data_IF_540785882595
#
_entry.id   IF_540785882595
#
_cell.length_a   1.000
_cell.length_b   1.000
_cell.length_c   1.000
_cell.angle_alpha   90.00
_cell.angle_beta   90.00
_cell.angle_gamma   90.00
#
_symmetry.space_group_name_H-M   'P 1'
#
loop_
_entity.id
_entity.type
_entity.pdbx_description
1 polymer ?
#
# COMPACT_ATOMS: atom_id res chain seq x y z
N UNK A 1 -1.82 1.09 -31.88
CA UNK A 1 -0.83 0.63 -31.61
C UNK A 1 0.31 1.66 -31.40
N UNK A 2 0.62 2.85 -32.54
CA UNK A 2 1.34 3.52 -32.49
C UNK A 2 1.29 4.42 -31.32
N UNK A 3 0.17 4.87 -31.05
CA UNK A 3 0.06 5.98 -30.04
C UNK A 3 0.30 5.59 -28.97
N UNK A 4 -0.16 4.31 -28.16
CA UNK A 4 0.53 3.89 -26.58
C UNK A 4 2.05 3.76 -26.44
N UNK A 5 2.55 3.18 -27.41
CA UNK A 5 4.13 3.24 -27.53
C UNK A 5 4.75 4.59 -27.35
N UNK A 6 3.92 5.35 -28.42
CA UNK A 6 4.31 6.92 -28.36
C UNK A 6 4.28 7.77 -26.19
N UNK A 7 3.49 7.01 -26.20
CA UNK A 7 3.14 7.88 -24.54
C UNK A 7 4.46 6.91 -23.56
N UNK A 8 4.21 5.79 -24.08
CA UNK A 8 5.34 5.35 -23.04
C UNK A 8 6.79 5.16 -23.09
N UNK A 9 7.03 5.69 -24.17
CA UNK A 9 8.10 6.20 -24.68
C UNK A 9 8.64 7.66 -24.00
N UNK A 10 7.55 8.52 -24.19
CA UNK A 10 7.25 9.59 -23.68
C UNK A 10 7.56 10.11 -22.09
N UNK A 11 7.17 8.99 -21.34
CA UNK A 11 7.05 9.14 -19.95
C UNK A 11 8.20 8.38 -19.71
N UNK A 12 8.86 7.44 -20.49
CA UNK A 12 10.28 6.79 -19.85
C UNK A 12 11.24 7.82 -20.16
N UNK A 13 10.89 8.50 -21.16
CA UNK A 13 12.16 9.49 -21.37
C UNK A 13 11.75 11.00 -20.59
N UNK A 14 10.95 11.30 -19.77
CA UNK A 14 10.35 12.16 -18.63
C UNK A 14 10.85 11.71 -17.46
N UNK A 15 10.82 10.15 -16.78
CA UNK A 15 11.58 9.50 -15.85
C UNK A 15 13.23 9.62 -15.85
N UNK A 16 13.55 9.20 -17.14
CA UNK A 16 15.38 8.62 -17.64
C UNK A 16 15.83 10.16 -17.22
N UNK A 17 15.07 11.52 -17.28
CA UNK A 17 15.35 12.76 -17.22
C UNK A 17 15.88 13.22 -15.77
N UNK A 18 14.92 12.65 -14.66
CA UNK A 18 14.95 12.80 -13.46
C UNK A 18 15.63 11.87 -12.63
N UNK A 19 17.09 12.02 -11.98
CA UNK A 19 17.55 10.91 -11.14
C UNK A 19 16.96 11.17 -9.63
N UNK A 20 15.55 11.26 -10.07
CA UNK A 20 14.77 11.45 -8.51
C UNK A 20 13.99 10.25 -8.08
N UNK A 21 15.08 9.91 -6.42
CA UNK A 21 14.31 9.57 -6.44
C UNK A 21 12.74 9.48 -5.80
N UNK A 22 12.01 8.85 -5.54
CA UNK A 22 10.36 8.60 -5.32
C UNK A 22 10.50 9.17 -4.28
N UNK A 23 9.58 10.63 -4.22
CA UNK A 23 9.49 11.60 -3.08
C UNK A 23 7.87 11.68 -2.77
N UNK A 24 7.38 12.21 -2.13
CA UNK A 24 5.67 12.16 -2.01
C UNK A 24 5.70 13.21 -0.65
N UNK A 25 4.72 14.17 -0.35
CA UNK A 25 4.26 14.54 0.78
C UNK A 25 4.10 13.62 2.27
N UNK A 26 4.77 14.51 2.57
CA UNK A 26 4.63 13.55 4.14
C UNK A 26 3.48 13.88 5.23
N UNK A 27 2.63 12.32 5.17
CA UNK A 27 1.36 12.53 5.71
C UNK A 27 1.82 12.33 6.83
N UNK A 28 0.53 12.44 8.39
CA UNK A 28 0.62 12.30 9.82
C UNK A 28 0.01 11.32 9.76
N UNK A 29 -0.14 10.33 10.81
CA UNK A 29 -1.24 8.81 11.59
C UNK A 29 -2.69 9.86 10.93
N UNK A 30 -3.20 10.66 10.71
CA UNK A 30 -4.64 10.94 10.37
C UNK A 30 -4.82 11.48 8.88
N UNK A 31 -3.42 11.55 7.95
CA UNK A 31 -3.20 11.46 6.09
C UNK A 31 -3.15 13.06 6.25
N UNK A 32 -2.80 14.16 6.92
CA UNK A 32 -2.79 15.25 6.74
C UNK A 32 -1.38 15.46 6.79
N UNK A 33 -1.08 16.60 5.25
CA UNK A 33 0.21 17.11 5.67
C UNK A 33 0.88 17.87 6.78
N UNK A 34 2.34 17.26 7.01
CA UNK A 34 2.67 17.79 7.91
C UNK A 34 3.66 18.93 7.30
N UNK A 35 4.07 19.87 8.39
CA UNK A 35 4.91 20.98 8.02
C UNK A 35 6.48 21.01 8.72
N UNK A 36 7.29 21.27 7.26
CA UNK A 36 8.72 21.27 7.90
C UNK A 36 9.36 21.81 9.11
N UNK A 37 8.17 23.01 9.69
CA UNK A 37 8.60 23.42 10.61
C UNK A 37 9.20 25.04 10.05
N UNK A 38 9.41 25.48 8.74
CA UNK A 38 10.22 26.26 8.13
C UNK A 38 8.68 27.05 7.13
N UNK A 39 7.95 26.32 7.12
CA UNK A 39 6.37 26.76 6.38
C UNK A 39 6.05 26.44 5.57
N UNK A 40 6.96 25.55 5.06
CA UNK A 40 6.79 24.18 4.15
C UNK A 40 5.99 23.08 4.43
N UNK A 41 5.89 22.25 2.92
CA UNK A 41 5.16 20.54 3.57
C UNK A 41 6.47 19.86 4.05
N UNK A 42 6.65 19.35 4.43
CA UNK A 42 7.87 18.05 4.99
C UNK A 42 7.56 16.76 3.33
N UNK A 43 8.30 16.29 3.22
CA UNK A 43 8.30 15.56 2.27
C UNK A 43 9.20 13.97 2.82
N UNK A 44 8.42 13.04 1.96
CA UNK A 44 9.13 11.42 2.74
C UNK A 44 10.04 11.22 1.23
N UNK A 45 10.81 9.98 1.35
CA UNK A 45 11.76 10.28 -0.42
C UNK A 45 11.99 8.45 0.26
N UNK A 46 12.57 7.52 -0.90
CA UNK A 46 12.70 6.43 -0.71
C UNK A 46 12.25 5.03 -0.15
N UNK A 47 12.46 4.62 0.66
CA UNK A 47 11.70 3.44 1.52
C UNK A 47 10.55 4.04 2.48
N UNK A 48 10.62 5.35 2.84
CA UNK A 48 9.88 6.15 3.84
C UNK A 48 8.29 6.48 2.81
N UNK A 49 8.50 6.31 1.46
CA UNK A 49 7.47 6.80 0.62
C UNK A 49 7.09 5.62 0.06
N UNK A 50 7.80 4.67 -0.17
CA UNK A 50 6.73 3.26 -0.60
C UNK A 50 5.90 2.61 0.83
N UNK A 51 6.62 2.83 2.05
CA UNK A 51 5.54 2.53 2.99
C UNK A 51 4.62 3.24 3.32
N UNK A 52 4.65 4.40 2.95
CA UNK A 52 3.39 5.45 2.91
C UNK A 52 2.56 4.70 1.97
N UNK A 53 2.70 5.06 0.96
CA UNK A 53 2.09 4.46 -0.45
C UNK A 53 1.45 3.00 0.08
N UNK A 54 2.16 2.23 0.42
CA UNK A 54 1.59 0.76 1.08
C UNK A 54 0.38 1.28 2.14
N UNK A 55 0.50 1.89 3.01
CA UNK A 55 -0.03 2.49 4.11
C UNK A 55 -1.34 3.10 3.92
N UNK A 56 -1.52 3.75 2.77
CA UNK A 56 -2.42 4.54 2.47
C UNK A 56 -3.31 3.78 1.77
N UNK A 57 -3.02 3.10 0.88
CA UNK A 57 -3.75 1.97 0.12
C UNK A 57 -4.24 1.15 1.36
N UNK A 58 -3.84 0.49 2.05
CA UNK A 58 -4.54 -0.60 3.78
C UNK A 58 -5.51 0.28 3.97
N UNK A 59 -5.65 1.30 3.95
CA UNK A 59 -6.36 2.08 4.79
C UNK A 59 -7.33 2.50 4.05
N UNK A 60 -7.73 2.56 2.34
CA UNK A 60 -8.64 2.91 1.56
C UNK A 60 -9.79 2.18 1.22
N UNK A 61 -10.88 2.23 0.96
CA UNK A 61 -11.47 0.88 0.26
C UNK A 61 -12.13 0.87 -0.88
N UNK A 62 -11.82 -0.01 -1.45
CA UNK A 62 -12.06 -0.17 -2.90
C UNK A 62 -12.95 0.46 -3.68
N UNK A 63 -12.99 1.67 -4.87
CA UNK A 63 -13.97 2.00 -5.28
C UNK A 63 -14.28 3.41 -4.47
N UNK A 64 -13.46 3.70 -3.76
CA UNK A 64 -13.47 4.75 -2.72
C UNK A 64 -12.30 5.94 -3.78
N UNK A 65 -11.54 5.61 -4.13
CA UNK A 65 -11.04 6.60 -5.28
C UNK A 65 -11.32 6.53 -6.10
N UNK A 66 -11.93 7.25 -7.39
CA UNK A 66 -11.96 7.46 -8.90
C UNK A 66 -11.42 7.30 -9.69
N UNK A 67 -10.20 6.23 -9.44
CA UNK A 67 -8.80 5.76 -10.52
C UNK A 67 -9.50 3.92 -10.61
N UNK A 68 -9.41 3.75 -12.14
CA UNK A 68 -8.89 2.65 -12.36
C UNK A 68 -8.18 2.33 -13.33
N UNK A 69 -7.23 1.60 -13.36
CA UNK A 69 -6.01 1.46 -13.85
C UNK A 69 -6.35 1.08 -15.55
N UNK A 70 -5.48 1.74 -16.40
CA UNK A 70 -5.77 1.44 -17.64
C UNK A 70 -5.79 0.06 -18.26
N UNK A 71 -5.70 -1.14 -17.17
CA UNK A 71 -5.58 -2.18 -17.56
C UNK A 71 -7.28 -3.22 -16.95
N UNK A 72 -7.79 -2.20 -15.76
CA UNK A 72 -9.50 -2.26 -15.72
C UNK A 72 -8.95 -3.39 -14.13
N UNK A 73 -8.24 -3.67 -14.24
CA UNK A 73 -8.04 -5.15 -13.05
C UNK A 73 -7.23 -4.91 -11.87
N UNK A 74 -6.95 -3.27 -11.28
CA UNK A 74 -6.90 -3.21 -10.09
C UNK A 74 -7.43 -2.00 -9.58
N UNK A 75 -8.43 -2.20 -8.60
CA UNK A 75 -9.00 -1.39 -7.42
C UNK A 75 -8.21 -0.90 -6.55
N UNK A 76 -7.71 0.46 -6.54
CA UNK A 76 -6.92 0.95 -5.13
C UNK A 76 -7.55 0.51 -4.02
N UNK A 77 -7.18 0.30 -3.14
CA UNK A 77 -7.39 -0.30 -1.56
C UNK A 77 -7.60 -1.71 -1.52
N UNK A 78 -7.05 -1.79 -0.29
CA UNK A 78 -7.44 -3.03 0.56
C UNK A 78 -8.96 -3.56 0.70
N UNK A 79 -9.83 -2.29 0.97
CA UNK A 79 -11.00 -3.25 1.36
C UNK A 79 -11.27 -3.69 2.62
N UNK A 80 -10.04 -4.04 3.86
CA UNK A 80 -10.35 -4.92 4.88
C UNK A 80 -11.25 -5.17 5.62
N UNK A 81 -11.91 -3.77 5.80
CA UNK A 81 -13.13 -3.50 6.44
C UNK A 81 -14.40 -4.66 5.96
N UNK A 82 -13.96 -4.94 4.74
CA UNK A 82 -15.37 -5.97 4.47
C UNK A 82 -14.98 -6.93 4.70
N UNK A 83 -13.62 -7.47 5.30
CA UNK A 83 -13.87 -8.95 6.26
C UNK A 83 -14.30 -8.87 7.61
N UNK A 84 -14.58 -7.69 8.57
CA UNK A 84 -14.68 -7.44 9.43
C UNK A 84 -16.06 -7.30 10.05
N UNK A 85 -16.84 -7.95 9.07
CA UNK A 85 -18.80 -7.38 8.91
C UNK A 85 -19.39 -8.57 9.86
N UNK A 86 -18.34 -9.90 9.23
CA UNK A 86 -18.81 -11.25 9.31
C UNK A 86 -18.15 -12.13 11.16
N UNK A 87 -18.32 -13.39 10.78
CA UNK A 87 -17.83 -14.37 11.86
C UNK A 87 -16.01 -14.33 11.80
N UNK A 88 -15.36 -14.44 12.48
CA UNK A 88 -13.66 -14.73 12.30
C UNK A 88 -13.36 -16.04 12.14
N UNK A 89 -13.15 -16.94 10.94
CA UNK A 89 -12.90 -18.01 10.91
C UNK A 89 -11.60 -18.51 10.02
N UNK A 90 -10.94 -19.58 9.86
CA UNK A 90 -9.92 -19.91 9.14
C UNK A 90 -10.30 -19.16 7.64
N UNK A 91 -11.45 -19.39 7.21
CA UNK A 91 -11.29 -18.67 5.53
C UNK A 91 -11.60 -17.13 5.28
N UNK A 92 -11.94 -16.64 6.95
CA UNK A 92 -11.61 -15.28 6.58
C UNK A 92 -10.13 -14.56 6.69
N UNK A 93 -9.04 -15.66 7.26
CA UNK A 93 -8.16 -15.60 7.57
C UNK A 93 -7.67 -15.68 6.44
N UNK A 94 -7.47 -16.63 5.48
CA UNK A 94 -6.69 -17.02 4.30
C UNK A 94 -7.26 -15.48 3.34
N UNK A 95 -8.85 -15.04 3.27
CA UNK A 95 -8.99 -14.53 2.94
C UNK A 95 -7.96 -12.72 2.79
N UNK A 96 -8.10 -12.69 4.03
CA UNK A 96 -7.39 -11.29 4.35
C UNK A 96 -5.88 -11.40 3.74
N UNK A 97 -5.22 -13.00 4.11
CA UNK A 97 -3.96 -13.61 3.48
C UNK A 97 -3.59 -13.29 2.47
N UNK A 98 -4.54 -13.45 1.30
CA UNK A 98 -4.60 -13.60 0.16
C UNK A 98 -4.82 -12.09 -0.65
N UNK A 99 -5.73 -11.87 0.08
CA UNK A 99 -6.36 -9.87 -0.42
C UNK A 99 -4.80 -9.01 -0.45
N UNK A 100 -3.82 -9.36 1.14
CA UNK A 100 -2.96 -8.39 0.77
C UNK A 100 -2.10 -9.22 0.57
N UNK A 101 -1.37 -10.33 0.00
CA UNK A 101 -0.53 -10.63 -0.98
C UNK A 101 -0.99 -10.52 -2.05
N UNK A 102 -2.45 -10.54 -2.69
CA UNK A 102 -2.22 -9.79 -4.31
C UNK A 102 -2.30 -8.43 -4.37
N UNK A 103 -2.68 -7.72 -3.00
CA UNK A 103 -2.46 -6.33 -3.76
C UNK A 103 -0.96 -6.11 -3.57
N UNK A 104 -0.12 -6.14 -2.52
CA UNK A 104 1.14 -5.95 -2.69
C UNK A 104 2.15 -6.51 -3.59
N UNK A 105 1.89 -7.72 -4.47
CA UNK A 105 2.45 -8.32 -5.55
C UNK A 105 2.22 -7.37 -6.60
N UNK A 106 1.59 -6.51 -6.70
CA UNK A 106 1.46 -5.73 -7.59
C UNK A 106 2.61 -4.71 -7.66
N UNK A 107 3.30 -4.61 -6.80
CA UNK A 107 4.69 -3.70 -6.81
C UNK A 107 6.05 -4.33 -7.15
N UNK A 108 6.63 -3.96 -7.94
CA UNK A 108 7.74 -4.42 -8.99
C UNK A 108 9.39 -4.49 -7.63
N UNK A 109 8.68 -3.18 -6.64
CA UNK A 109 9.68 -3.30 -5.82
C UNK A 109 9.63 -4.21 -4.63
N UNK A 110 8.43 -4.83 -4.56
CA UNK A 110 8.24 -5.99 -3.90
C UNK A 110 8.55 -7.59 -4.27
N UNK A 111 9.53 -8.49 -3.22
CA UNK A 111 9.23 -9.41 -3.62
C UNK A 111 7.84 -10.54 -3.19
N UNK A 112 7.82 -10.98 -3.86
CA UNK A 112 6.49 -11.45 -4.09
C UNK A 112 6.19 -12.87 -2.98
N UNK A 113 7.81 -13.69 -3.19
CA UNK A 113 7.91 -14.39 -2.62
C UNK A 113 8.13 -14.70 -1.08
N UNK A 114 8.16 -13.51 -0.56
CA UNK A 114 8.93 -12.83 0.67
C UNK A 114 8.09 -12.79 1.77
N UNK A 115 6.74 -11.62 1.06
CA UNK A 115 5.33 -12.24 1.89
C UNK A 115 5.11 -12.26 2.62
N UNK A 116 4.94 -12.22 4.28
CA UNK A 116 4.35 -13.35 5.21
C UNK A 116 3.43 -12.24 5.86
N UNK A 117 1.66 -13.12 6.15
CA UNK A 117 0.99 -11.66 6.68
C UNK A 117 0.16 -13.09 7.50
N UNK A 118 0.44 -12.43 9.11
CA UNK A 118 -0.08 -13.09 10.21
C UNK A 118 -0.90 -12.59 10.57
N UNK A 119 -2.44 -12.84 10.84
CA UNK A 119 -3.38 -12.44 10.94
C UNK A 119 -4.04 -13.05 12.29
N UNK A 120 -4.13 -12.20 13.29
CA UNK A 120 -4.77 -12.59 14.99
C UNK A 120 -6.27 -11.58 14.94
N UNK A 121 -6.88 -12.62 15.90
CA UNK A 121 -8.80 -11.55 16.35
C UNK A 121 -8.64 -12.31 17.63
N UNK A 122 -8.65 -11.07 18.35
CA UNK A 122 -8.83 -10.73 20.22
C UNK A 122 -10.17 -11.04 20.63
N UNK A 123 -11.48 -10.97 19.29
CA UNK A 123 -13.05 -10.93 19.43
C UNK A 123 -13.41 -9.72 19.36
N UNK A 124 -12.66 -8.56 18.96
CA UNK A 124 -12.94 -7.52 18.86
C UNK A 124 -11.82 -6.29 17.84
N UNK A 125 -10.82 -6.87 18.00
CA UNK A 125 -9.82 -6.26 16.87
C UNK A 125 -8.92 -7.31 16.50
N UNK A 126 -8.71 -6.97 14.89
CA UNK A 126 -8.13 -7.89 14.07
C UNK A 126 -6.79 -7.20 14.19
N UNK A 127 -5.52 -8.06 14.49
CA UNK A 127 -4.06 -7.68 14.25
C UNK A 127 -3.42 -8.36 13.37
N UNK A 128 -3.27 -7.34 12.18
CA UNK A 128 -2.72 -8.39 11.08
C UNK A 128 -0.85 -7.72 10.95
N UNK A 129 -0.23 -8.70 11.00
CA UNK A 129 1.01 -8.55 10.89
C UNK A 129 1.73 -8.84 9.54
N UNK A 130 2.34 -7.76 8.65
CA UNK A 130 2.96 -8.09 7.50
C UNK A 130 4.69 -7.74 7.18
N UNK A 131 4.97 -8.84 7.20
CA UNK A 131 6.62 -8.92 7.03
C UNK A 131 6.86 -9.13 5.38
N UNK A 132 7.83 -8.47 4.62
CA UNK A 132 8.24 -8.46 3.15
C UNK A 132 9.83 -7.91 3.10
N UNK A 133 10.05 -8.06 1.79
CA UNK A 133 11.90 -8.27 1.44
C UNK A 133 11.46 -7.19 0.02
N UNK A 134 12.35 -6.20 -0.44
CA UNK A 134 12.27 -5.52 -1.58
C UNK A 134 13.15 -6.91 -2.36
N UNK A 135 12.71 -6.25 -3.69
CA UNK A 135 13.39 -6.92 -5.03
C UNK A 135 15.06 -7.13 -5.07
N UNK A 136 15.84 -5.37 -4.55
CA UNK A 136 16.57 -5.26 -4.99
C UNK A 136 17.54 -4.63 -3.42
N UNK A 137 17.34 -5.69 -2.49
CA UNK A 137 18.11 -5.46 -0.92
C UNK A 137 17.17 -6.42 -0.65
N UNK A 138 18.41 -7.05 0.77
CA UNK A 138 17.72 -7.74 1.42
C UNK A 138 17.24 -7.24 2.99
N UNK A 139 16.70 -6.13 2.96
CA UNK A 139 16.39 -5.24 3.52
C UNK A 139 14.74 -6.62 4.28
N UNK A 140 14.62 -6.36 5.40
CA UNK A 140 13.37 -6.71 5.64
C UNK A 140 12.11 -5.46 6.44
N UNK A 141 11.01 -5.68 6.03
CA UNK A 141 9.90 -4.22 6.20
C UNK A 141 9.04 -4.93 7.29
N UNK A 142 8.21 -4.22 7.90
CA UNK A 142 6.92 -4.96 8.58
C UNK A 142 6.12 -3.88 8.97
N UNK A 143 4.88 -4.15 8.20
CA UNK A 143 3.74 -3.45 8.44
C UNK A 143 2.91 -3.67 9.56
N UNK A 144 2.11 -3.11 10.60
CA UNK A 144 1.21 -3.12 11.47
C UNK A 144 0.01 -2.77 10.99
N UNK A 145 -1.14 -3.64 11.03
CA UNK A 145 -2.01 -3.22 10.91
C UNK A 145 -3.45 -4.02 12.08
N UNK A 146 -3.97 -2.44 12.90
CA UNK A 146 -5.12 -2.79 13.89
C UNK A 146 -6.26 -2.04 13.12
N UNK A 147 -7.49 -3.10 13.01
CA UNK A 147 -8.79 -2.95 12.63
C UNK A 147 -9.86 -3.30 13.91
N UNK A 148 -10.92 -2.41 13.70
CA UNK A 148 -11.98 -2.64 14.87
C UNK A 148 -13.59 -3.17 14.14
N UNK A 149 -13.25 -2.78 12.77
CA UNK A 149 -14.65 -3.34 11.90
C UNK A 149 -15.07 -1.59 11.60
N UNK A 150 -14.56 -0.54 11.95
CA UNK A 150 -14.72 0.80 11.89
C UNK A 150 -13.89 1.74 11.30
N UNK A 151 -12.73 1.27 11.70
CA UNK A 151 -11.62 2.06 11.45
C UNK A 151 -10.07 0.79 10.89
N UNK A 152 -9.41 1.06 10.38
CA UNK A 152 -8.42 0.95 10.06
C UNK A 152 -6.72 1.48 9.92
N UNK A 153 -6.00 1.34 11.32
CA UNK A 153 -4.94 1.91 11.76
C UNK A 153 -4.05 1.05 11.03
N UNK A 154 -2.86 1.89 10.65
CA UNK A 154 -1.46 1.24 9.97
C UNK A 154 -0.06 1.81 10.54
N UNK A 155 0.83 0.92 11.28
CA UNK A 155 1.94 1.49 11.66
C UNK A 155 3.05 1.10 10.68
#
# INVERSE_FOLDING_TARGET
MYLVERRKSRLLNILSFVDCEPQDVMLDEDGQPVSDGNGDTALVSDDECWLQDIKNEAMTEEGELFYEDEEGDASYGWSLLDFMQGEYDDFTQMEIQQRIRSKMSKRDYIDAGSIQTTVNFDGHIYHIRIAFRRTDSNSEYNIDIESNGVEVIVE
#
